data_IF_074343319414
#
_entry.id   IF_074343319414
#
_cell.length_a   1.000
_cell.length_b   1.000
_cell.length_c   1.000
_cell.angle_alpha   90.00
_cell.angle_beta   90.00
_cell.angle_gamma   90.00
#
_symmetry.space_group_name_H-M   'P 1'
#
loop_
_entity.id
_entity.type
_entity.pdbx_description
1 polymer ?
#
# COMPACT_ATOMS: atom_id res chain seq x y z
N UNK A 1 -7.68 9.58 -32.72
CA UNK A 1 -8.08 10.58 -31.80
C UNK A 1 -7.37 10.08 -30.73
N UNK A 2 -6.50 10.79 -30.03
CA UNK A 2 -5.67 10.15 -28.94
C UNK A 2 -6.89 10.97 -27.85
N UNK A 3 -7.01 10.10 -27.35
CA UNK A 3 -8.24 10.79 -25.99
C UNK A 3 -7.50 11.47 -25.27
N UNK A 4 -8.14 12.09 -25.11
CA UNK A 4 -7.54 13.28 -24.07
C UNK A 4 -7.22 12.24 -22.63
N UNK A 5 -5.76 12.16 -22.27
CA UNK A 5 -5.47 11.47 -21.12
C UNK A 5 -6.11 12.60 -19.81
N UNK A 6 -6.98 11.74 -18.94
CA UNK A 6 -7.44 12.17 -18.27
C UNK A 6 -6.35 12.38 -17.22
N UNK A 7 -6.81 13.28 -16.11
CA UNK A 7 -5.69 13.15 -14.65
C UNK A 7 -5.56 12.36 -13.82
N UNK A 8 -6.01 11.08 -14.19
CA UNK A 8 -5.31 9.94 -13.39
C UNK A 8 -4.12 9.50 -14.34
N UNK A 9 -4.20 9.10 -15.59
CA UNK A 9 -3.27 9.27 -16.47
C UNK A 9 -1.52 9.84 -15.80
N UNK A 10 -1.48 11.21 -15.88
CA UNK A 10 -0.67 11.57 -15.50
C UNK A 10 -0.06 11.31 -14.12
N UNK A 11 -1.14 10.64 -13.08
CA UNK A 11 -0.71 9.84 -11.84
C UNK A 11 -0.11 8.57 -11.71
N UNK A 12 -0.53 8.25 -13.00
CA UNK A 12 -0.01 6.64 -13.23
C UNK A 12 1.28 6.55 -13.96
N UNK A 13 1.11 7.92 -14.94
CA UNK A 13 2.63 8.18 -15.77
C UNK A 13 3.75 8.26 -14.31
N UNK A 14 3.46 8.63 -13.48
CA UNK A 14 3.99 9.48 -11.98
C UNK A 14 4.26 7.89 -11.09
N UNK A 15 3.77 7.01 -11.29
CA UNK A 15 3.87 5.69 -10.05
C UNK A 15 4.93 4.79 -11.05
N UNK A 16 4.83 4.91 -12.35
CA UNK A 16 5.79 4.08 -12.93
C UNK A 16 6.93 4.72 -13.38
N UNK A 17 7.11 5.96 -13.20
CA UNK A 17 8.60 6.28 -13.18
C UNK A 17 9.07 6.21 -11.98
N UNK A 18 8.36 6.02 -10.74
CA UNK A 18 9.40 5.76 -9.80
C UNK A 18 9.94 4.17 -9.74
N UNK A 19 11.46 4.33 -9.50
CA UNK A 19 12.14 3.34 -9.49
C UNK A 19 12.45 2.85 -7.51
N UNK A 20 13.06 1.61 -7.61
CA UNK A 20 13.54 1.42 -6.00
C UNK A 20 14.63 1.66 -6.32
N UNK A 21 15.63 2.46 -6.21
CA UNK A 21 17.20 2.21 -6.55
C UNK A 21 18.04 1.71 -4.85
N UNK A 22 18.41 0.32 -4.96
CA UNK A 22 18.09 -0.35 -3.35
C UNK A 22 19.20 -1.01 -3.49
N UNK A 23 20.16 -1.76 -2.40
CA UNK A 23 21.56 -2.65 -2.36
C UNK A 23 21.11 -3.76 -2.75
N UNK A 24 19.93 -4.05 -1.91
CA UNK A 24 19.63 -5.45 -2.10
C UNK A 24 17.69 -5.55 -1.92
N UNK A 25 16.85 -5.79 -2.81
CA UNK A 25 15.60 -5.85 -2.27
C UNK A 25 15.01 -7.17 -2.16
N UNK A 26 16.31 -8.32 -1.80
CA UNK A 26 15.87 -9.83 -1.19
C UNK A 26 16.03 -9.68 0.65
N UNK A 27 16.78 -8.46 0.70
CA UNK A 27 17.02 -7.93 2.65
C UNK A 27 16.33 -7.46 3.50
N UNK A 28 14.72 -7.24 2.28
CA UNK A 28 13.17 -6.75 2.57
C UNK A 28 13.01 -7.94 4.09
N UNK A 29 12.25 -7.27 4.77
CA UNK A 29 11.27 -8.15 5.82
C UNK A 29 10.30 -8.89 4.68
N UNK A 30 10.22 -9.93 5.04
CA UNK A 30 8.85 -10.80 4.24
C UNK A 30 7.70 -10.04 4.28
N UNK A 31 7.64 -9.74 5.25
CA UNK A 31 5.86 -9.57 5.50
C UNK A 31 6.00 -8.08 5.33
N UNK A 32 6.35 -7.39 5.64
CA UNK A 32 6.36 -6.09 5.15
C UNK A 32 6.69 -5.47 3.73
N UNK A 33 7.31 -6.13 2.56
CA UNK A 33 7.59 -6.08 1.96
C UNK A 33 6.16 -6.79 0.98
N UNK A 34 5.64 -7.75 1.42
CA UNK A 34 4.51 -7.99 0.74
C UNK A 34 3.56 -7.19 0.96
N UNK A 35 3.36 -6.67 1.79
CA UNK A 35 2.34 -5.46 2.35
C UNK A 35 3.05 -3.93 1.67
N UNK A 36 4.07 -3.99 1.42
CA UNK A 36 4.42 -2.72 0.27
C UNK A 36 4.30 -2.95 -0.75
N UNK A 37 4.67 -4.00 -1.75
CA UNK A 37 3.88 -4.61 -2.48
C UNK A 37 2.55 -4.42 -3.23
N UNK A 38 1.46 -5.23 -2.36
CA UNK A 38 -0.05 -4.73 -2.05
C UNK A 38 -0.38 -3.83 -2.23
N UNK A 39 0.05 -2.54 -1.50
CA UNK A 39 -0.19 -1.51 -1.10
C UNK A 39 0.33 -0.80 -2.63
N UNK A 40 0.98 -0.86 -3.37
CA UNK A 40 1.31 -0.42 -5.08
C UNK A 40 0.39 -0.63 -5.70
N UNK A 41 -0.31 -2.03 -5.56
CA UNK A 41 -0.81 -3.21 -6.43
C UNK A 41 -2.47 -2.21 -5.90
N UNK A 42 -2.67 -2.03 -5.15
CA UNK A 42 -4.01 -1.55 -4.68
C UNK A 42 -4.51 0.03 -5.13
N UNK A 43 -2.89 0.92 -5.49
CA UNK A 43 -2.79 2.29 -5.59
C UNK A 43 -2.80 1.96 -7.26
N UNK A 44 -1.65 1.04 -7.98
CA UNK A 44 -1.73 0.71 -9.75
C UNK A 44 -3.65 0.53 -9.63
N UNK A 45 -4.41 -0.43 -9.68
CA UNK A 45 -5.48 -1.07 -9.84
C UNK A 45 -6.47 0.34 -9.44
N UNK A 46 -6.65 1.06 -8.49
CA UNK A 46 -7.40 2.04 -7.80
C UNK A 46 -6.86 3.65 -9.01
N UNK A 47 -5.74 3.56 -10.03
CA UNK A 47 -5.59 4.92 -10.62
C UNK A 47 -6.24 4.34 -11.88
N UNK A 48 -5.97 2.40 -12.31
CA UNK A 48 -6.26 2.17 -13.71
C UNK A 48 -7.62 2.46 -13.81
N UNK A 49 -8.40 1.98 -12.96
CA UNK A 49 -9.95 1.74 -13.31
C UNK A 49 -10.50 3.11 -13.80
N UNK A 50 -10.00 3.92 -12.57
CA UNK A 50 -10.13 5.61 -13.23
C UNK A 50 -9.74 6.02 -14.08
N UNK A 51 -8.43 5.72 -14.44
CA UNK A 51 -8.07 6.15 -15.97
C UNK A 51 -8.28 5.37 -17.36
N UNK A 52 -8.62 4.31 -17.47
CA UNK A 52 -9.23 3.35 -18.62
C UNK A 52 -10.45 2.51 -18.14
N UNK A 53 -11.23 2.18 -19.01
CA UNK A 53 -12.39 1.70 -19.46
C UNK A 53 -12.11 0.04 -18.17
N UNK A 54 -12.72 -0.12 -17.39
CA UNK A 54 -13.20 -0.94 -16.15
C UNK A 54 -12.80 -2.59 -17.14
N UNK A 55 -13.19 -2.66 -18.02
CA UNK A 55 -12.82 -4.10 -19.04
C UNK A 55 -11.49 -4.07 -19.59
N UNK A 56 -10.46 -2.94 -19.39
CA UNK A 56 -9.22 -3.09 -19.76
C UNK A 56 -8.50 -4.51 -19.55
N UNK A 57 -7.94 -4.70 -20.75
CA UNK A 57 -6.82 -6.26 -20.36
C UNK A 57 -6.34 -6.14 -18.90
N UNK A 58 -5.37 -4.30 -18.70
CA UNK A 58 -4.69 -4.39 -17.64
C UNK A 58 -5.54 -4.24 -16.31
N UNK A 59 -6.79 -3.99 -16.14
CA UNK A 59 -7.81 -3.80 -14.72
C UNK A 59 -8.18 -5.40 -14.79
N UNK A 60 -8.22 -5.73 -15.92
CA UNK A 60 -8.34 -7.84 -15.84
C UNK A 60 -6.97 -8.31 -14.92
N UNK A 61 -5.82 -8.26 -15.31
CA UNK A 61 -4.62 -8.84 -14.77
C UNK A 61 -4.55 -8.33 -13.53
N UNK A 62 -4.45 -7.35 -13.52
CA UNK A 62 -4.66 -6.69 -11.61
C UNK A 62 -5.72 -7.32 -10.76
N UNK A 63 -7.01 -7.42 -11.62
CA UNK A 63 -7.81 -8.13 -10.84
C UNK A 63 -7.15 -9.53 -10.32
N UNK A 64 -6.77 -10.06 -11.27
CA UNK A 64 -6.28 -11.50 -10.97
C UNK A 64 -5.48 -11.79 -10.12
N UNK A 65 -4.59 -10.74 -10.00
CA UNK A 65 -3.51 -10.44 -9.11
C UNK A 65 -3.69 -10.50 -7.64
N UNK A 66 -4.63 -8.99 -7.81
CA UNK A 66 -5.21 -8.77 -5.97
C UNK A 66 -6.46 -10.13 -5.66
N UNK A 67 -6.57 -10.21 -6.35
CA UNK A 67 -8.25 -11.97 -5.81
C UNK A 67 -6.75 -13.06 -5.43
N UNK A 68 -5.53 -13.33 -5.78
CA UNK A 68 -4.64 -14.48 -5.40
C UNK A 68 -3.93 -13.94 -4.18
N UNK A 69 -3.49 -12.50 -4.11
CA UNK A 69 -3.86 -11.83 -2.71
C UNK A 69 -4.07 -12.18 -1.30
N UNK A 70 -5.42 -12.17 -1.74
CA UNK A 70 -6.52 -12.59 -0.76
C UNK A 70 -6.17 -13.65 -0.25
N UNK A 71 -5.75 -14.99 -0.03
CA UNK A 71 -4.86 -15.93 -0.02
C UNK A 71 -3.25 -15.52 0.38
N UNK A 72 -3.11 -15.18 -0.12
CA UNK A 72 -1.60 -15.07 0.70
C UNK A 72 -1.36 -14.28 1.15
N UNK A 73 -2.32 -13.22 1.89
CA UNK A 73 -2.32 -12.44 3.46
C UNK A 73 -2.10 -13.28 4.44
N UNK A 74 -2.99 -14.25 4.49
CA UNK A 74 -3.25 -14.88 5.37
C UNK A 74 -2.05 -16.04 5.52
N UNK A 75 -1.15 -16.16 5.25
CA UNK A 75 -0.26 -16.92 5.03
C UNK A 75 1.08 -16.57 6.11
N UNK A 76 1.30 -17.63 7.47
CA UNK A 76 2.51 -17.35 8.35
C UNK A 76 2.48 -15.57 8.82
N UNK A 77 3.41 -14.91 8.94
CA UNK A 77 3.63 -13.48 9.53
C UNK A 77 2.66 -12.43 8.91
N UNK A 78 2.56 -12.73 7.82
CA UNK A 78 1.66 -11.73 6.88
C UNK A 78 -0.22 -10.94 7.69
N UNK A 79 -0.56 -12.10 8.10
CA UNK A 79 -1.59 -12.01 9.24
C UNK A 79 -1.47 -10.92 10.42
N UNK A 80 -0.30 -11.28 10.61
CA UNK A 80 -0.08 -10.09 11.66
C UNK A 80 0.38 -8.89 11.17
N UNK A 81 0.33 -8.33 10.04
CA UNK A 81 0.81 -6.80 9.61
C UNK A 81 -0.88 -5.71 10.18
N UNK A 82 -2.17 -6.28 10.15
CA UNK A 82 -3.05 -5.10 10.30
C UNK A 82 -2.92 -5.28 12.17
N UNK A 83 -2.56 -5.84 13.00
CA UNK A 83 -2.39 -6.35 14.49
C UNK A 83 -1.35 -5.01 14.50
N UNK A 84 -0.09 -5.38 13.83
CA UNK A 84 1.12 -4.88 14.04
C UNK A 84 0.98 -3.20 14.02
N UNK A 85 0.25 -2.76 12.83
CA UNK A 85 -0.03 -1.04 12.65
C UNK A 85 -0.70 -1.05 13.58
N UNK A 86 -1.75 -1.52 14.53
CA UNK A 86 -2.46 -0.94 15.14
C UNK A 86 -1.17 -1.04 16.91
N UNK A 87 -0.65 -1.61 17.30
CA UNK A 87 -0.05 -2.13 18.25
C UNK A 87 1.33 -1.00 18.32
N UNK A 88 2.08 -0.60 16.51
CA UNK A 88 2.79 0.69 16.59
C UNK A 88 1.92 2.09 16.93
N UNK A 89 0.33 2.23 16.62
CA UNK A 89 -0.45 3.08 17.05
C UNK A 89 -0.56 3.66 18.34
N UNK A 90 -0.51 2.65 19.36
CA UNK A 90 -0.43 2.68 20.72
C UNK A 90 1.15 2.46 21.35
N UNK A 91 2.08 1.78 21.16
CA UNK A 91 2.97 1.48 21.79
C UNK A 91 4.20 2.43 21.09
N UNK A 92 4.39 2.46 19.81
CA UNK A 92 5.44 3.09 19.38
C UNK A 92 5.02 4.49 18.42
N UNK A 93 4.09 5.51 19.07
CA UNK A 93 3.05 6.45 18.34
C UNK A 93 4.05 7.38 17.11
N UNK A 94 5.41 7.77 17.60
CA UNK A 94 5.90 8.00 16.43
C UNK A 94 6.67 7.44 15.29
N UNK A 95 6.59 6.20 15.50
CA UNK A 95 7.04 4.95 14.28
C UNK A 95 5.64 4.97 13.48
N UNK A 96 4.80 4.95 14.00
CA UNK A 96 3.26 4.93 13.50
C UNK A 96 2.99 6.02 12.60
N UNK A 97 2.75 7.37 13.06
CA UNK A 97 3.27 8.35 12.36
C UNK A 97 3.94 9.11 11.41
N UNK A 98 4.98 8.45 10.75
CA UNK A 98 5.81 8.59 10.54
C UNK A 98 5.50 7.47 9.23
N UNK A 99 4.50 6.54 9.00
CA UNK A 99 3.99 5.73 8.08
C UNK A 99 3.40 6.31 7.07
N UNK A 100 3.43 6.01 5.93
CA UNK A 100 2.66 6.44 4.88
C UNK A 100 1.29 6.23 4.79
N UNK A 101 0.42 7.20 4.88
CA UNK A 101 -0.67 7.71 5.40
C UNK A 101 -1.76 6.58 4.97
N UNK A 102 -1.42 6.14 3.79
CA UNK A 102 -2.83 4.77 3.32
C UNK A 102 -2.37 3.83 4.20
N UNK A 103 -1.20 3.34 4.75
CA UNK A 103 -1.12 2.41 5.73
C UNK A 103 -1.88 2.67 6.90
N UNK A 104 -1.80 4.10 7.69
CA UNK A 104 -2.30 4.40 8.69
C UNK A 104 -3.73 4.55 8.68
N UNK A 105 -4.60 5.30 7.35
CA UNK A 105 -5.98 4.99 7.30
C UNK A 105 -6.74 3.63 6.94
N UNK A 106 -5.68 2.68 6.30
CA UNK A 106 -6.40 1.50 6.13
C UNK A 106 -6.50 0.10 7.24
N UNK A 107 -5.21 0.40 7.90
CA UNK A 107 -5.42 -0.89 8.73
C UNK A 107 -5.47 -0.15 10.22
N UNK A 108 -5.82 1.00 10.48
CA UNK A 108 -6.42 1.48 11.82
C UNK A 108 -7.82 1.14 12.23
N UNK A 109 -7.74 0.68 13.09
CA UNK A 109 -9.37 0.08 12.95
C UNK A 109 -9.95 1.14 13.58
N UNK A 110 -10.09 2.26 14.22
CA UNK A 110 -10.58 3.69 14.23
C UNK A 110 -11.05 4.10 13.06
N UNK A 111 -10.35 3.67 11.70
CA UNK A 111 -11.13 4.75 10.35
C UNK A 111 -11.83 3.48 9.51
N UNK A 112 -12.66 4.10 9.10
CA UNK A 112 -14.08 3.72 8.30
C UNK A 112 -12.85 3.34 6.85
N UNK A 113 -11.80 3.47 6.12
CA UNK A 113 -10.93 3.20 5.23
C UNK A 113 -10.57 1.89 4.35
N UNK A 114 -10.70 1.32 3.55
CA UNK A 114 -10.23 -0.57 3.55
C UNK A 114 -10.41 -0.01 1.52
N UNK A 115 -9.89 -1.50 1.29
CA UNK A 115 -10.00 -1.77 0.25
C UNK A 115 -11.11 -2.23 0.02
N UNK A 116 -11.72 -1.73 -1.07
CA UNK A 116 -13.27 -2.14 -1.69
C UNK A 116 -13.43 -2.42 -3.01
N UNK A 117 -13.67 -4.11 -3.12
CA UNK A 117 -13.65 -4.95 -4.42
C UNK A 117 -11.81 -4.29 -5.03
N UNK A 118 -11.14 -4.56 -4.22
CA UNK A 118 -9.74 -4.52 -4.33
C UNK A 118 -9.58 -2.40 -4.46
N UNK A 119 -10.29 -1.84 -4.65
CA UNK A 119 -10.41 -0.31 -4.98
C UNK A 119 -9.75 0.57 -3.28
N UNK A 120 -9.33 1.27 -3.41
CA UNK A 120 -9.17 2.09 -2.21
C UNK A 120 -9.94 3.26 -2.03
N UNK A 121 -10.76 2.91 -0.61
CA UNK A 121 -11.96 3.85 -0.46
C UNK A 121 -11.38 4.67 1.12
N UNK A 122 -11.28 5.86 0.99
CA UNK A 122 -11.27 6.63 2.44
C UNK A 122 -12.38 6.89 3.05
N UNK A 123 -13.35 7.19 2.37
CA UNK A 123 -14.60 7.48 3.40
C UNK A 123 -15.69 6.84 2.43
N UNK A 124 -15.82 5.76 3.15
CA UNK A 124 -17.30 4.36 2.75
C UNK A 124 -18.70 5.67 2.27
N UNK A 125 -18.73 7.11 2.97
CA UNK A 125 -19.99 7.52 2.99
C UNK A 125 -20.09 8.47 1.44
N UNK A 126 -18.60 8.88 1.07
CA UNK A 126 -17.92 9.18 0.31
C UNK A 126 -18.41 8.79 -1.69
N UNK A 127 -19.12 9.42 -2.73
CA UNK A 127 -19.56 8.53 -3.65
C UNK A 127 -18.28 9.48 -4.82
N UNK A 128 -17.60 10.33 -4.09
CA UNK A 128 -16.79 11.31 -5.63
C UNK A 128 -15.59 9.59 -5.37
N UNK A 129 -14.55 9.77 -6.65
CA UNK A 129 -13.42 9.06 -6.51
C UNK A 129 -12.52 9.50 -5.61
N UNK A 130 -11.57 8.97 -5.58
CA UNK A 130 -10.14 8.86 -4.80
C UNK A 130 -9.60 10.38 -5.01
N UNK A 131 -9.04 11.51 -5.16
CA UNK A 131 -8.60 12.28 -5.40
C UNK A 131 -7.29 11.81 -6.36
N UNK A 132 -6.79 13.02 -7.45
CA UNK A 132 -5.43 12.64 -7.95
C UNK A 132 -3.83 13.23 -6.97
N UNK A 133 -4.48 14.01 -6.47
CA UNK A 133 -3.25 14.72 -5.12
C UNK A 133 -3.39 13.35 -4.16
N UNK A 134 -4.55 12.91 -3.56
CA UNK A 134 -4.51 11.71 -3.02
C UNK A 134 -3.02 10.37 -3.37
N UNK A 135 -3.42 10.16 -4.39
CA UNK A 135 -2.65 9.42 -5.40
C UNK A 135 -0.96 9.47 -5.64
N UNK A 136 -1.26 10.35 -5.93
CA UNK A 136 0.26 11.18 -6.19
C UNK A 136 1.36 11.72 -4.84
N UNK A 137 0.31 12.28 -3.72
CA UNK A 137 0.96 12.41 -2.29
C UNK A 137 1.44 10.11 -1.95
N UNK A 138 0.67 9.71 -2.04
CA UNK A 138 0.33 8.30 -1.62
C UNK A 138 1.93 7.68 -1.93
N UNK A 139 1.87 7.93 -3.63
CA UNK A 139 3.30 7.37 -4.81
C UNK A 139 4.67 8.17 -4.31
N UNK A 140 4.65 9.24 -3.82
CA UNK A 140 5.89 10.11 -2.97
C UNK A 140 6.19 9.09 -1.89
N UNK A 141 5.13 9.06 -0.62
CA UNK A 141 5.69 8.39 0.91
C UNK A 141 5.89 7.09 0.55
N UNK A 142 5.63 5.93 -0.61
CA UNK A 142 5.80 5.08 -0.58
C UNK A 142 7.14 4.54 -1.13
N UNK A 143 7.97 5.81 -1.94
CA UNK A 143 8.77 5.69 -3.09
C UNK A 143 9.94 6.38 -1.68
N UNK A 144 9.73 7.10 -0.57
CA UNK A 144 10.56 7.67 0.57
C UNK A 144 11.51 6.71 0.72
N UNK A 145 12.82 7.50 0.16
CA UNK A 145 13.96 6.28 0.84
C UNK A 145 14.23 6.21 2.41
N UNK A 146 13.36 6.93 3.02
CA UNK A 146 13.33 7.13 4.92
C UNK A 146 12.75 5.77 5.05
N UNK A 147 11.53 5.94 4.21
CA UNK A 147 10.12 4.50 4.37
C UNK A 147 11.21 3.61 4.20
N UNK A 148 11.59 3.42 2.86
CA UNK A 148 11.62 2.20 1.95
C UNK A 148 13.12 1.77 2.78
N UNK A 149 13.93 2.39 3.21
CA UNK A 149 15.10 1.94 3.88
C UNK A 149 14.85 1.33 5.34
N UNK A 150 13.66 1.41 5.36
CA UNK A 150 12.69 1.34 7.24
C UNK A 150 12.71 -0.38 7.06
N UNK A 151 12.06 -0.89 5.62
CA UNK A 151 11.71 -2.36 5.55
C UNK A 151 12.56 -3.21 5.67
N UNK A 152 13.59 -3.09 5.59
CA UNK A 152 14.73 -4.08 5.69
C UNK A 152 14.75 -4.78 7.52
N UNK A 153 14.87 -5.78 7.36
CA UNK A 153 14.62 -6.89 8.66
C UNK A 153 15.74 -6.25 9.52
N UNK A 154 16.54 -5.59 9.43
CA UNK A 154 17.62 -5.10 10.67
C UNK A 154 17.52 -3.56 10.48
N UNK A 155 16.52 -2.45 9.94
CA UNK A 155 16.14 -1.37 9.96
C UNK A 155 15.04 -1.29 11.12
N UNK A 156 14.73 0.46 11.21
CA UNK A 156 13.69 0.50 12.30
C UNK A 156 12.13 -0.04 12.10
N UNK A 157 11.32 -0.53 11.08
CA UNK A 157 10.17 -0.95 11.08
C UNK A 157 10.66 -2.60 10.79
N UNK A 158 11.61 -3.12 10.55
CA UNK A 158 11.94 -4.61 10.06
C UNK A 158 12.22 -4.97 11.76
N UNK A 159 12.93 -4.02 12.42
CA UNK A 159 13.28 -4.40 14.02
C UNK A 159 11.77 -4.46 14.82
N UNK A 160 10.93 -3.81 14.82
CA UNK A 160 9.67 -3.70 15.32
C UNK A 160 8.58 -4.95 14.89
N UNK A 161 8.24 -5.06 13.59
CA UNK A 161 7.82 -6.29 12.98
C UNK A 161 8.14 -7.42 13.42
N UNK A 162 9.52 -7.92 13.96
CA UNK A 162 10.10 -9.02 14.15
C UNK A 162 9.70 -9.27 15.69
N UNK A 163 9.92 -8.21 16.53
CA UNK A 163 9.66 -7.66 17.94
C UNK A 163 8.21 -8.32 18.49
N UNK A 164 7.17 -7.47 17.52
CA UNK A 164 5.70 -7.88 17.70
C UNK A 164 5.31 -9.00 17.26
N UNK A 165 5.96 -9.78 16.28
CA UNK A 165 6.01 -11.02 16.07
C UNK A 165 6.58 -12.33 17.37
N UNK A 166 7.52 -11.54 17.50
CA UNK A 166 8.36 -12.90 18.68
C UNK A 166 7.48 -12.68 20.14
N UNK A 167 6.97 -12.01 20.43
CA UNK A 167 6.16 -11.24 21.57
C UNK A 167 4.84 -11.94 21.21
N UNK A 168 4.54 -12.37 20.68
CA UNK A 168 2.94 -13.51 20.50
C UNK A 168 1.81 -12.72 20.76
N UNK A 169 1.79 -11.27 20.55
CA UNK A 169 0.16 -10.26 20.69
C UNK A 169 -0.75 -10.86 20.52
#
# INVERSE_FOLDING_TARGET
MLLEKNEYHAVLDKLYSKSLVLESVGDFDPGLYFYFMDTLAHIDFSICILAFNYHNIRNKMNSEYLRWRIDEEEKGDRAQFPAFINWLKEEHREKFDSLPELWRVIYDTGKPASYRSFRIVIDPDDNQPTPVQSFSKWTDEFFELKFVRSLYKDASLGKLFNEFITNKH
#
